data_IF_465875040052
#
_entry.id   IF_465875040052
#
_cell.length_a   1.000
_cell.length_b   1.000
_cell.length_c   1.000
_cell.angle_alpha   90.00
_cell.angle_beta   90.00
_cell.angle_gamma   90.00
#
_symmetry.space_group_name_H-M   'P 1'
#
loop_
_entity.id
_entity.type
_entity.pdbx_description
1 polymer ?
#
# COMPACT_ATOMS: atom_id res chain seq x y z
N UNK A 1 -3.77 17.87 12.07
CA UNK A 1 -3.18 18.31 10.73
C UNK A 1 -4.05 18.46 9.28
N UNK A 2 -3.38 19.07 9.07
CA UNK A 2 -3.72 19.06 7.46
C UNK A 2 -2.96 18.16 6.73
N UNK A 3 -3.64 17.49 6.30
CA UNK A 3 -2.65 15.91 5.31
C UNK A 3 -3.22 15.61 3.57
N UNK A 4 -2.29 15.73 3.47
CA UNK A 4 -2.46 15.50 1.87
C UNK A 4 -2.02 13.90 1.91
N UNK A 5 -2.52 12.84 1.15
CA UNK A 5 -2.38 11.60 1.43
C UNK A 5 -2.69 11.22 0.09
N UNK A 6 -2.29 10.41 -0.90
CA UNK A 6 -2.64 9.38 -2.23
C UNK A 6 -2.01 8.20 -2.48
N UNK A 7 -2.20 7.22 -2.86
CA UNK A 7 -2.27 5.54 -3.56
C UNK A 7 -1.86 5.26 -4.91
N UNK A 8 -1.35 4.53 -5.20
CA UNK A 8 -1.36 4.79 -6.89
C UNK A 8 -0.64 3.45 -7.11
N UNK A 9 -0.14 2.39 -6.66
CA UNK A 9 0.77 1.30 -6.07
C UNK A 9 -0.31 -0.06 -6.70
N UNK A 10 -1.82 -0.15 -6.90
CA UNK A 10 -2.48 -0.84 -7.53
C UNK A 10 -3.67 -0.17 -8.43
N UNK A 11 -4.09 -1.33 -9.25
CA UNK A 11 -5.28 -1.00 -10.43
C UNK A 11 -6.13 -0.16 -9.71
N UNK A 12 -6.33 0.83 -8.42
CA UNK A 12 -6.91 1.65 -8.20
C UNK A 12 -6.11 2.85 -7.46
N UNK A 13 -6.38 3.98 -7.82
CA UNK A 13 -5.86 5.20 -7.67
C UNK A 13 -7.16 5.94 -6.44
N UNK A 14 -6.27 6.24 -5.09
CA UNK A 14 -7.26 6.39 -4.01
C UNK A 14 -6.25 8.25 -3.49
N UNK A 15 -6.89 8.91 -3.19
CA UNK A 15 -6.37 10.28 -2.91
C UNK A 15 -7.09 10.78 -1.76
N UNK A 16 -7.01 11.37 -0.76
CA UNK A 16 -7.45 12.10 0.23
C UNK A 16 -7.11 13.43 1.12
N UNK A 17 -7.65 13.99 1.48
CA UNK A 17 -7.02 15.44 2.15
C UNK A 17 -7.92 15.61 3.62
N UNK A 18 -7.03 15.69 4.92
CA UNK A 18 -8.17 15.89 5.87
C UNK A 18 -7.34 17.00 6.11
N UNK A 19 -8.39 17.67 7.11
CA UNK A 19 -8.18 19.06 7.40
C UNK A 19 -9.29 18.85 9.28
N UNK A 20 -8.47 19.56 10.11
CA UNK A 20 -8.95 19.78 11.30
C UNK A 20 -10.13 20.67 11.00
N UNK A 21 -11.58 20.84 11.01
CA UNK A 21 -12.15 21.67 11.24
C UNK A 21 -13.01 21.97 12.37
N UNK A 22 -13.15 22.86 13.24
CA UNK A 22 -13.69 22.97 14.46
C UNK A 22 -13.34 21.94 15.37
N UNK A 23 -12.11 21.64 15.52
CA UNK A 23 -11.40 20.24 16.42
C UNK A 23 -12.06 19.37 15.87
N UNK A 24 -12.63 19.08 14.84
CA UNK A 24 -13.23 17.49 14.59
C UNK A 24 -12.42 17.27 13.06
N UNK A 25 -11.82 16.16 13.06
CA UNK A 25 -11.19 16.37 11.60
C UNK A 25 -12.10 15.59 10.67
N UNK A 26 -12.02 15.84 9.19
CA UNK A 26 -13.02 15.77 7.75
C UNK A 26 -11.91 15.43 6.80
N UNK A 27 -12.36 14.90 5.90
CA UNK A 27 -11.60 13.89 4.92
C UNK A 27 -12.56 14.28 3.81
N UNK A 28 -11.74 14.48 2.84
CA UNK A 28 -12.46 14.31 0.97
C UNK A 28 -11.08 13.50 0.53
N UNK A 29 -12.20 12.61 -0.14
CA UNK A 29 -11.81 11.14 -0.13
C UNK A 29 -12.16 11.22 -1.71
N UNK A 30 -10.78 10.82 -2.86
CA UNK A 30 -11.42 10.31 -4.82
C UNK A 30 -10.80 8.78 -4.69
N UNK A 31 -11.54 8.11 -4.95
CA UNK A 31 -11.43 6.72 -5.89
C UNK A 31 -11.45 6.71 -6.98
N UNK A 32 -10.52 6.27 -7.95
CA UNK A 32 -10.77 5.94 -9.49
C UNK A 32 -9.98 5.06 -10.08
N UNK A 33 -10.02 4.77 -11.22
CA UNK A 33 -9.01 3.63 -12.13
C UNK A 33 -7.33 4.37 -12.02
N UNK A 34 -6.45 3.19 -11.54
CA UNK A 34 -5.44 3.26 -11.27
C UNK A 34 -4.43 3.03 -12.83
N UNK A 35 -3.12 2.89 -12.66
CA UNK A 35 -2.80 2.31 -13.93
C UNK A 35 -2.21 3.51 -14.83
N UNK A 36 -1.86 3.50 -15.73
CA UNK A 36 -1.84 4.68 -16.66
C UNK A 36 -2.59 6.17 -16.83
N UNK A 37 -3.74 5.66 -16.38
CA UNK A 37 -5.23 7.13 -16.18
C UNK A 37 -4.43 8.15 -14.73
N UNK A 38 -3.69 7.11 -14.01
CA UNK A 38 -3.08 7.89 -12.14
C UNK A 38 -2.43 8.74 -13.10
N UNK A 39 -1.89 8.87 -13.68
CA UNK A 39 -0.82 10.08 -14.59
C UNK A 39 -1.41 11.43 -14.82
N UNK A 40 -1.86 11.18 -15.24
CA UNK A 40 -3.20 12.11 -16.23
C UNK A 40 -3.44 12.59 -15.21
N UNK A 41 -4.52 11.99 -14.03
CA UNK A 41 -5.73 13.18 -13.46
C UNK A 41 -5.07 13.13 -11.72
N UNK A 42 -3.69 12.29 -11.47
CA UNK A 42 -3.65 12.83 -10.21
C UNK A 42 -3.47 14.33 -9.59
N UNK A 43 -2.83 14.99 -10.44
CA UNK A 43 -2.51 16.31 -9.63
C UNK A 43 -3.82 17.08 -9.68
N UNK A 44 -4.50 17.26 -10.82
CA UNK A 44 -6.02 17.94 -11.31
C UNK A 44 -6.72 17.20 -9.74
N UNK A 45 -7.14 16.00 -9.59
CA UNK A 45 -7.57 15.39 -8.41
C UNK A 45 -7.33 15.90 -7.30
N UNK A 46 -5.82 16.07 -7.17
CA UNK A 46 -5.33 16.97 -5.75
C UNK A 46 -5.77 18.22 -5.85
N UNK A 47 -5.68 18.90 -6.70
CA UNK A 47 -5.70 20.55 -6.78
C UNK A 47 -7.39 20.73 -6.20
N UNK A 48 -8.43 19.96 -6.54
CA UNK A 48 -9.74 19.60 -6.39
C UNK A 48 -10.06 19.70 -4.64
N UNK A 49 -9.24 18.15 -4.50
CA UNK A 49 -9.36 17.82 -3.31
C UNK A 49 -8.72 19.21 -2.03
N UNK A 50 -7.65 19.61 -2.55
CA UNK A 50 -7.14 20.59 -1.79
C UNK A 50 -8.67 22.04 -1.79
N UNK A 51 -9.25 22.37 -2.63
CA UNK A 51 -9.77 24.05 -2.91
C UNK A 51 -11.20 23.19 -2.17
N UNK A 52 -11.84 21.46 -2.75
CA UNK A 52 -12.51 21.36 -1.57
C UNK A 52 -12.97 21.59 -0.06
N UNK A 53 -11.54 21.57 0.65
CA UNK A 53 -10.80 21.24 1.94
C UNK A 53 -10.82 22.65 1.91
N UNK A 54 -10.37 23.75 1.15
CA UNK A 54 -10.19 25.30 1.65
C UNK A 54 -8.50 25.42 2.26
N UNK A 55 -7.84 24.28 1.44
CA UNK A 55 -6.72 24.24 1.48
C UNK A 55 -5.41 24.73 0.25
N UNK A 56 -4.64 25.26 0.56
CA UNK A 56 -3.59 25.73 -0.33
C UNK A 56 -2.56 24.17 -0.07
N UNK A 57 -1.66 23.95 -0.79
CA UNK A 57 -0.15 22.63 -1.01
C UNK A 57 0.39 23.56 0.69
N UNK A 58 1.27 25.14 0.69
CA UNK A 58 1.86 25.73 1.76
C UNK A 58 1.34 25.47 2.88
N UNK A 59 -0.03 24.95 3.24
CA UNK A 59 -1.34 24.54 4.95
C UNK A 59 -0.83 23.64 5.15
N UNK A 60 0.21 22.18 4.15
CA UNK A 60 -0.44 20.86 4.52
C UNK A 60 0.84 20.81 5.70
N UNK A 61 0.83 20.09 6.55
CA UNK A 61 1.28 19.71 7.20
C UNK A 61 2.48 18.25 6.93
N UNK A 62 1.81 17.61 5.95
CA UNK A 62 2.61 16.64 4.95
C UNK A 62 1.82 16.09 3.88
N UNK A 63 2.79 15.53 2.46
CA UNK A 63 2.25 14.66 1.76
C UNK A 63 2.44 13.58 2.58
N UNK A 64 1.55 12.59 2.19
CA UNK A 64 1.71 10.91 2.23
C UNK A 64 1.64 10.62 1.40
N UNK A 65 2.69 9.23 0.81
CA UNK A 65 2.02 8.72 -0.06
C UNK A 65 2.68 7.43 -0.18
N UNK A 66 1.73 6.14 -0.75
CA UNK A 66 1.95 4.64 -0.88
C UNK A 66 3.38 4.74 -1.12
N UNK A 67 4.14 4.16 -0.61
CA UNK A 67 5.67 3.92 -1.33
C UNK A 67 5.75 2.76 -1.90
N UNK A 68 5.30 1.82 -1.04
CA UNK A 68 5.61 0.64 -2.22
C UNK A 68 5.08 -0.68 -0.47
N UNK A 69 5.78 -1.72 -1.23
CA UNK A 69 5.49 -2.38 -2.41
C UNK A 69 4.35 -2.30 -3.67
N UNK A 70 4.41 -2.75 -5.12
CA UNK A 70 3.39 -2.53 -5.92
C UNK A 70 3.52 -2.35 -7.29
N UNK A 71 2.78 -1.82 -7.66
CA UNK A 71 3.13 -1.53 -9.48
C UNK A 71 4.15 -0.63 -10.05
N UNK A 72 4.74 -0.96 -10.09
CA UNK A 72 6.69 0.25 -10.70
C UNK A 72 6.01 0.92 -11.21
N UNK A 73 5.01 1.52 -12.09
CA UNK A 73 4.70 2.84 -12.67
C UNK A 73 3.65 3.62 -11.54
N UNK A 74 2.54 2.55 -11.47
CA UNK A 74 2.41 3.69 -9.74
C UNK A 74 3.55 4.70 -8.68
N UNK A 75 4.10 3.43 -8.58
CA UNK A 75 4.82 4.05 -7.05
C UNK A 75 6.08 4.90 -7.69
N UNK A 76 6.39 4.88 -8.80
CA UNK A 76 7.39 6.13 -9.34
C UNK A 76 6.27 7.79 -9.67
N UNK A 77 4.88 7.38 -9.90
CA UNK A 77 3.74 8.36 -10.55
C UNK A 77 3.76 8.63 -8.47
N UNK A 78 3.65 8.27 -7.69
CA UNK A 78 3.07 8.67 -6.28
C UNK A 78 4.33 9.62 -5.61
N UNK A 79 5.71 8.69 -6.08
CA UNK A 79 6.80 9.07 -5.57
C UNK A 79 7.24 10.79 -6.07
N UNK A 80 7.15 10.76 -7.72
CA UNK A 80 7.35 12.09 -8.05
C UNK A 80 6.53 13.17 -8.21
N UNK A 81 5.55 12.76 -7.75
CA UNK A 81 4.10 13.31 -7.47
C UNK A 81 4.39 13.99 -6.14
N UNK A 82 4.75 13.43 -5.19
CA UNK A 82 5.15 13.84 -3.89
C UNK A 82 6.05 14.46 -3.80
N UNK A 83 7.50 14.17 -4.16
CA UNK A 83 8.40 15.18 -4.74
C UNK A 83 8.24 16.74 -4.87
N UNK A 84 7.55 16.68 -6.17
CA UNK A 84 7.61 17.93 -6.88
C UNK A 84 6.36 18.85 -6.10
N UNK A 85 4.87 18.32 -5.57
CA UNK A 85 4.30 19.26 -4.39
C UNK A 85 5.03 19.28 -3.15
N UNK A 86 5.82 18.77 -2.71
CA UNK A 86 6.32 18.91 -1.16
C UNK A 86 7.43 19.83 -1.63
N UNK A 87 8.62 19.80 -2.35
CA UNK A 87 9.31 20.94 -3.13
C UNK A 87 8.67 22.44 -3.31
N UNK A 88 7.40 22.20 -4.39
CA UNK A 88 7.33 23.54 -4.27
C UNK A 88 6.34 24.22 -3.60
N UNK A 89 5.99 23.30 -2.32
CA UNK A 89 4.94 24.01 -1.41
C UNK A 89 6.67 23.86 -0.05
N UNK A 90 7.30 23.67 0.33
CA UNK A 90 7.91 23.62 1.35
C UNK A 90 7.92 22.86 2.38
N UNK A 91 6.92 21.65 1.96
CA UNK A 91 6.10 20.36 3.04
C UNK A 91 7.00 18.99 2.98
N UNK A 92 7.51 18.51 4.47
CA UNK A 92 7.88 17.33 4.33
C UNK A 92 7.17 16.29 3.74
N UNK A 93 7.38 15.27 3.11
CA UNK A 93 6.79 13.91 2.81
C UNK A 93 7.01 12.62 3.55
N UNK A 94 5.94 11.75 3.58
CA UNK A 94 6.02 10.59 4.36
C UNK A 94 5.30 9.58 3.59
N UNK A 95 6.39 8.82 3.26
CA UNK A 95 6.18 7.40 2.42
C UNK A 95 6.39 6.60 3.49
N UNK A 96 4.40 5.76 3.34
CA UNK A 96 3.83 4.69 3.84
C UNK A 96 3.71 3.52 3.26
N UNK A 97 4.45 2.17 4.20
CA UNK A 97 4.78 0.92 3.24
C UNK A 97 3.11 0.75 2.90
N UNK A 98 2.90 0.18 1.74
CA UNK A 98 1.51 -0.11 0.99
C UNK A 98 0.90 -1.11 1.61
N UNK A 99 1.96 -2.09 2.21
CA UNK A 99 1.08 -3.44 2.79
C UNK A 99 0.53 -3.23 4.27
N UNK A 100 1.55 -2.03 4.86
CA UNK A 100 0.74 -1.69 5.91
C UNK A 100 -0.56 -0.91 6.02
N UNK A 101 -0.57 -0.25 5.11
CA UNK A 101 -1.47 0.80 4.67
C UNK A 101 -3.41 -0.14 4.30
N UNK A 102 -2.50 -1.44 3.59
CA UNK A 102 -3.46 -2.12 3.42
C UNK A 102 -4.08 -3.09 4.61
N UNK A 103 -3.17 -3.17 5.58
CA UNK A 103 -3.29 -4.15 7.04
C UNK A 103 -4.25 -3.05 7.45
N UNK A 104 -4.02 -1.75 7.61
CA UNK A 104 -4.87 -1.08 8.66
C UNK A 104 -6.38 -0.61 7.77
N UNK A 105 -6.56 -0.54 6.44
CA UNK A 105 -7.64 -0.58 5.76
C UNK A 105 -8.61 -1.63 5.81
N UNK A 106 -8.10 -3.00 6.30
CA UNK A 106 -8.49 -4.25 6.21
C UNK A 106 -9.32 -4.37 7.71
N UNK A 107 -8.13 -3.90 8.90
CA UNK A 107 -8.33 -3.80 10.32
C UNK A 107 -9.69 -3.01 9.93
N UNK A 108 -9.76 -1.68 9.78
CA UNK A 108 -10.71 -0.19 10.12
C UNK A 108 -12.08 -0.59 9.62
N UNK A 109 -11.96 -1.06 8.24
CA UNK A 109 -13.45 -1.77 7.31
C UNK A 109 -14.25 -3.04 8.12
N UNK A 110 -13.41 -3.99 8.67
CA UNK A 110 -13.58 -5.34 9.13
C UNK A 110 -14.00 -5.44 10.38
N UNK A 111 -12.71 -4.86 11.16
CA UNK A 111 -12.46 -5.34 12.64
C UNK A 111 -12.19 -4.12 13.16
N UNK A 112 -13.62 -3.51 13.52
CA UNK A 112 -13.18 -1.39 13.79
C UNK A 112 -13.05 -1.43 15.59
N UNK A 113 -14.10 -2.68 16.23
CA UNK A 113 -14.18 -3.12 18.05
C UNK A 113 -12.76 -3.80 18.25
N UNK A 114 -12.08 -4.16 17.59
CA UNK A 114 -11.16 -5.23 18.08
C UNK A 114 -10.18 -5.29 18.05
N UNK A 115 -9.35 -4.83 19.76
CA UNK A 115 -8.43 -3.79 19.76
C UNK A 115 -7.02 -4.63 19.76
N UNK A 116 -6.94 -5.82 19.85
CA UNK A 116 -6.08 -6.58 19.44
C UNK A 116 -5.52 -7.83 18.30
N UNK A 117 -5.36 -7.50 17.11
CA UNK A 117 -5.09 -8.59 15.68
C UNK A 117 -4.15 -8.83 15.16
N UNK A 118 -3.49 -9.46 14.48
CA UNK A 118 -2.55 -9.75 13.37
C UNK A 118 -3.36 -10.00 11.98
N UNK A 119 -2.63 -8.96 10.98
CA UNK A 119 -3.02 -8.80 9.87
C UNK A 119 -1.96 -9.33 8.80
N UNK A 120 -1.82 -10.49 8.26
CA UNK A 120 -1.58 -10.66 7.14
C UNK A 120 -1.43 -9.96 6.09
N UNK A 121 -1.16 -8.79 5.22
CA UNK A 121 -0.99 -8.21 4.35
C UNK A 121 -0.40 -9.28 2.97
N UNK A 122 -1.29 -8.98 1.72
CA UNK A 122 -1.03 -9.26 0.39
C UNK A 122 -1.50 -9.02 -0.71
N UNK A 123 -1.00 -8.23 -1.50
CA UNK A 123 -0.64 -8.09 -2.60
C UNK A 123 -0.52 -9.25 -3.87
N UNK A 124 -1.59 -8.80 -5.04
CA UNK A 124 -0.19 -9.49 -6.24
C UNK A 124 0.38 -8.58 -6.53
N UNK A 125 1.49 -9.54 -6.91
CA UNK A 125 3.08 -8.48 -7.38
C UNK A 125 3.27 -9.57 -8.49
N UNK A 126 1.90 -10.05 -9.56
CA UNK A 126 2.01 -10.49 -10.62
C UNK A 126 3.33 -11.73 -11.02
N UNK A 127 3.37 -12.41 -11.94
CA UNK A 127 4.14 -13.42 -12.25
C UNK A 127 4.43 -14.72 -11.47
N UNK A 128 2.62 -15.16 -10.96
CA UNK A 128 2.85 -16.07 -10.39
C UNK A 128 3.24 -15.78 -8.34
N UNK A 129 3.88 -14.37 -8.28
CA UNK A 129 3.97 -13.91 -6.70
C UNK A 129 3.46 -13.35 -6.06
N UNK A 130 3.13 -12.91 -4.97
CA UNK A 130 2.85 -12.28 -3.68
C UNK A 130 3.70 -11.02 -3.18
N UNK A 131 3.33 -9.92 -2.95
CA UNK A 131 3.72 -9.62 -1.94
C UNK A 131 3.36 -9.39 -0.68
N UNK A 132 3.78 -9.98 0.45
CA UNK A 132 3.18 -10.17 2.08
C UNK A 132 4.20 -9.31 2.96
N UNK A 133 3.05 -8.75 3.66
CA UNK A 133 3.67 -8.52 5.20
C UNK A 133 3.18 -9.28 6.33
N UNK A 134 3.72 -8.83 7.66
CA UNK A 134 2.36 -9.13 8.62
C UNK A 134 3.02 -7.90 9.79
N UNK A 135 1.79 -7.65 10.11
CA UNK A 135 1.91 -6.73 11.41
C UNK A 135 0.85 -6.98 12.49
N UNK A 136 0.97 -6.53 13.79
CA UNK A 136 0.48 -6.55 15.01
C UNK A 136 -0.24 -5.34 15.27
N UNK A 137 -1.57 -5.29 15.52
CA UNK A 137 -2.30 -3.91 16.02
C UNK A 137 -2.85 -4.30 17.20
N UNK A 138 -1.99 -3.69 18.24
CA UNK A 138 -2.35 -3.30 19.66
C UNK A 138 -2.26 -2.09 20.06
N UNK A 139 -3.10 -2.19 21.11
CA UNK A 139 -2.86 -0.68 21.80
C UNK A 139 -3.11 0.78 21.04
N UNK A 140 -3.67 0.75 19.39
CA UNK A 140 -3.92 1.98 18.60
C UNK A 140 -3.06 2.01 17.24
N UNK A 141 -1.38 1.23 18.19
CA UNK A 141 -0.62 1.28 17.04
C UNK A 141 -0.36 0.14 16.71
N UNK A 142 0.54 0.11 15.57
CA UNK A 142 0.94 -1.12 14.59
C UNK A 142 2.49 -1.52 14.76
N UNK A 143 2.60 -2.52 14.81
CA UNK A 143 3.93 -3.09 14.97
C UNK A 143 4.33 -4.44 13.61
N UNK A 144 5.23 -4.13 13.09
CA UNK A 144 5.68 -4.91 12.13
C UNK A 144 6.55 -6.36 13.01
N UNK A 145 5.72 -7.35 12.38
CA UNK A 145 6.35 -8.93 12.85
C UNK A 145 6.96 -9.66 11.53
N UNK A 146 6.77 -9.77 10.27
CA UNK A 146 7.42 -9.50 9.63
C UNK A 146 7.32 -8.60 8.08
N UNK A 147 8.69 -8.17 7.75
CA UNK A 147 8.58 -7.01 6.49
C UNK A 147 7.85 -7.49 5.26
N UNK A 148 8.26 -6.59 4.50
CA UNK A 148 7.66 -6.71 3.11
C UNK A 148 8.64 -7.74 2.22
N UNK A 149 8.08 -8.60 1.77
CA UNK A 149 8.83 -9.43 1.00
C UNK A 149 8.12 -10.27 -0.47
N UNK A 150 8.61 -10.58 -0.88
CA UNK A 150 8.04 -11.73 -2.53
C UNK A 150 7.93 -13.25 -2.12
N UNK A 151 6.45 -13.67 -2.01
CA UNK A 151 6.12 -15.23 -1.85
C UNK A 151 5.41 -15.57 -2.93
N UNK A 152 5.82 -17.03 -3.46
CA UNK A 152 4.18 -17.81 -4.22
C UNK A 152 3.26 -18.08 -3.01
N UNK A 153 1.95 -17.84 -3.74
CA UNK A 153 0.78 -18.70 -2.86
C UNK A 153 0.86 -19.62 -2.23
N UNK A 154 2.14 -20.98 -2.67
CA UNK A 154 1.72 -22.20 -1.68
C UNK A 154 2.83 -21.94 -0.91
N UNK A 155 4.32 -21.03 -0.88
CA UNK A 155 4.52 -20.96 -0.03
C UNK A 155 4.69 -19.77 1.15
N UNK A 156 3.46 -19.43 1.20
CA UNK A 156 3.14 -18.86 2.43
C UNK A 156 2.73 -19.52 3.10
N UNK A 157 4.06 -18.60 4.05
CA UNK A 157 3.44 -19.04 5.95
C UNK A 157 3.44 -18.33 6.64
N UNK A 158 2.42 -18.33 7.45
CA UNK A 158 1.38 -16.73 7.90
C UNK A 158 1.95 -17.31 9.36
N UNK A 159 2.90 -16.41 9.98
CA UNK A 159 3.16 -16.61 11.12
C UNK A 159 1.74 -16.75 12.54
N UNK A 160 2.07 -17.61 13.10
CA UNK A 160 1.49 -17.64 14.32
C UNK A 160 1.69 -16.94 15.00
N UNK A 161 0.61 -15.86 16.06
CA UNK A 161 0.57 -15.04 17.23
C UNK A 161 -0.18 -15.79 18.53
N UNK A 162 -0.25 -14.73 19.28
CA UNK A 162 -0.96 -15.06 20.71
C UNK A 162 -2.52 -14.43 20.43
N UNK A 163 -2.46 -13.67 19.87
CA UNK A 163 -3.66 -12.58 18.71
C UNK A 163 -4.77 -13.53 18.76
N UNK A 164 -5.98 -13.43 19.27
CA UNK A 164 -7.21 -14.06 18.86
C UNK A 164 -7.25 -14.24 17.74
N UNK A 165 -7.98 -12.76 17.13
CA UNK A 165 -7.89 -12.87 15.80
C UNK A 165 -6.97 -12.55 15.05
N UNK A 166 -6.41 -13.20 13.90
CA UNK A 166 -5.84 -13.82 12.34
C UNK A 166 -6.27 -13.59 11.45
N UNK A 167 -6.05 -12.69 10.67
CA UNK A 167 -6.62 -12.32 8.98
C UNK A 167 -5.65 -12.02 8.08
N UNK A 168 -6.27 -12.69 6.82
CA UNK A 168 -5.64 -12.53 5.76
C UNK A 168 -5.99 -11.53 4.60
N UNK A 169 -5.22 -10.22 4.45
CA UNK A 169 -6.01 -9.22 3.82
C UNK A 169 -5.47 -8.60 2.20
N UNK A 170 -6.04 -8.33 1.88
CA UNK A 170 -5.44 -7.95 0.43
C UNK A 170 -6.42 -8.87 -0.60
N UNK A 171 -5.87 -8.46 -2.47
CA UNK A 171 -6.63 -8.63 -3.22
C UNK A 171 -6.19 -9.63 -3.87
N UNK A 172 -5.75 -11.10 -3.48
CA UNK A 172 -5.23 -12.21 -3.72
C UNK A 172 -5.94 -13.13 -3.67
N UNK A 173 -6.93 -13.03 -3.20
CA UNK A 173 -8.26 -14.32 -3.01
C UNK A 173 -8.53 -14.83 -4.20
N UNK A 174 -9.35 -13.57 -5.09
CA UNK A 174 -9.83 -14.58 -6.34
C UNK A 174 -8.74 -14.80 -7.32
N UNK A 175 -7.72 -14.43 -7.67
CA UNK A 175 -6.27 -15.17 -8.52
C UNK A 175 -5.86 -16.45 -8.19
N UNK A 176 -5.25 -16.25 -6.33
CA UNK A 176 -4.95 -17.31 -6.27
C UNK A 176 -5.32 -18.18 -4.73
N UNK A 177 -6.81 -18.52 -5.23
CA UNK A 177 -7.61 -19.07 -4.25
C UNK A 177 -7.54 -20.59 -3.45
N UNK A 178 -6.93 -21.73 -4.80
CA UNK A 178 -6.91 -22.72 -4.01
C UNK A 178 -5.48 -23.15 -3.29
N UNK A 179 -4.78 -22.03 -4.55
CA UNK A 179 -3.15 -22.19 -3.76
C UNK A 179 -2.82 -21.70 -2.49
N UNK A 180 -3.38 -21.01 -1.88
CA UNK A 180 -3.75 -20.24 -0.66
C UNK A 180 -4.11 -21.05 0.63
N UNK A 181 -4.56 -22.29 -0.05
CA UNK A 181 -5.01 -23.09 1.27
C UNK A 181 -4.48 -23.85 2.60
N UNK A 182 -3.32 -24.04 2.48
CA UNK A 182 -2.47 -24.04 3.27
C UNK A 182 -2.08 -23.01 4.47
N UNK A 183 -1.57 -21.71 3.93
CA UNK A 183 -1.89 -20.57 4.42
C UNK A 183 -2.90 -20.51 5.68
N UNK A 184 -4.24 -20.87 4.87
CA UNK A 184 -5.57 -20.73 5.59
C UNK A 184 -5.78 -21.25 6.97
N UNK A 185 -5.12 -22.49 7.00
CA UNK A 185 -5.03 -23.31 8.54
C UNK A 185 -4.65 -22.74 9.74
N UNK A 186 -4.23 -21.12 9.32
CA UNK A 186 -3.29 -20.33 11.10
C UNK A 186 -3.87 -19.01 10.31
N UNK A 187 -5.25 -18.85 9.60
CA UNK A 187 -6.08 -17.61 9.59
C UNK A 187 -7.47 -17.91 9.34
N UNK A 188 -7.95 -17.21 10.32
CA UNK A 188 -8.99 -17.16 10.84
C UNK A 188 -10.48 -16.65 9.66
N UNK A 189 -9.89 -15.56 9.78
CA UNK A 189 -10.59 -14.88 8.33
C UNK A 189 -9.92 -13.94 6.65
N UNK A 190 -10.28 -14.12 5.68
CA UNK A 190 -10.08 -13.20 4.67
C UNK A 190 -10.92 -12.12 4.63
N UNK A 191 -9.73 -10.81 4.20
CA UNK A 191 -10.64 -9.88 4.00
C UNK A 191 -9.75 -8.87 2.64
N UNK A 192 -10.79 -9.00 1.57
CA UNK A 192 -10.52 -8.08 0.37
C UNK A 192 -10.42 -6.89 0.75
N UNK A 193 -9.09 -6.59 0.77
CA UNK A 193 -8.82 -5.05 0.83
C UNK A 193 -7.79 -4.52 -0.43
N UNK A 194 -7.70 -2.96 -0.77
CA UNK A 194 -6.48 -2.66 -0.81
C UNK A 194 -5.84 -1.43 -0.44
N UNK A 195 -4.89 -0.87 -0.18
CA UNK A 195 -4.21 0.53 0.20
C UNK A 195 -5.01 1.39 -0.28
N UNK A 196 -5.58 2.07 0.83
CA UNK A 196 -6.15 3.64 0.38
C UNK A 196 -5.67 4.73 1.17
N UNK A 197 -6.01 5.95 0.67
CA UNK A 197 -5.49 7.18 0.81
C UNK A 197 -6.12 7.56 2.22
N UNK A 198 -7.32 7.08 2.65
CA UNK A 198 -8.37 7.25 3.72
C UNK A 198 -7.30 6.13 5.09
N UNK A 199 -6.30 5.27 4.94
CA UNK A 199 -5.89 4.11 5.36
C UNK A 199 -4.23 5.18 5.78
N UNK A 200 -3.66 5.64 5.04
CA UNK A 200 -2.79 6.44 4.60
C UNK A 200 -2.55 8.01 5.98
N UNK A 201 -3.69 7.94 5.78
CA UNK A 201 -4.15 9.78 6.41
C UNK A 201 -4.46 9.41 8.14
N UNK A 202 -5.13 7.86 8.50
CA UNK A 202 -5.28 7.32 9.57
C UNK A 202 -3.55 7.21 10.30
N UNK A 203 -2.60 6.70 9.37
CA UNK A 203 -1.77 6.15 10.01
C UNK A 203 -0.46 6.85 10.02
N UNK A 204 -0.90 8.07 9.51
CA UNK A 204 0.15 9.33 9.09
C UNK A 204 0.03 10.51 10.58
N UNK A 205 -0.57 10.53 11.22
CA UNK A 205 -0.43 11.00 12.54
C UNK A 205 0.33 10.43 13.70
N UNK A 206 0.56 9.05 13.93
CA UNK A 206 1.48 8.39 14.11
C UNK A 206 3.08 8.12 13.76
N UNK A 207 2.88 8.17 12.43
CA UNK A 207 4.21 7.65 11.80
C UNK A 207 4.89 9.00 11.64
N UNK A 208 4.37 10.35 11.51
CA UNK A 208 4.89 11.86 11.96
C UNK A 208 5.13 12.14 12.99
N UNK A 209 4.39 11.60 13.96
CA UNK A 209 4.93 11.33 15.65
C UNK A 209 6.42 10.59 16.20
N UNK A 210 6.51 9.67 15.11
CA UNK A 210 7.65 8.75 15.10
C UNK A 210 8.99 9.39 14.10
N UNK A 211 8.92 10.03 13.74
CA UNK A 211 9.69 11.04 12.74
C UNK A 211 9.75 10.47 11.36
N UNK A 212 8.99 9.49 11.24
CA UNK A 212 9.08 8.96 9.83
C UNK A 212 9.00 9.51 8.74
N UNK A 213 8.67 11.14 8.49
CA UNK A 213 8.42 11.91 7.61
C UNK A 213 10.24 12.63 6.93
N UNK A 214 10.17 12.66 5.66
CA UNK A 214 11.26 13.23 5.14
C UNK A 214 11.33 14.25 4.53
N UNK A 215 12.55 14.56 3.48
CA UNK A 215 12.87 15.80 2.81
C UNK A 215 11.78 15.49 1.64
N UNK A 216 12.01 16.32 0.51
CA UNK A 216 11.30 15.99 -0.79
C UNK A 216 12.33 14.85 -1.65
N UNK A 217 13.65 15.34 -1.27
CA UNK A 217 14.68 14.91 -2.16
C UNK A 217 15.13 13.62 -1.85
N UNK A 218 14.65 12.97 -0.25
CA UNK A 218 14.80 11.81 0.15
C UNK A 218 13.79 11.03 -0.30
N UNK A 219 12.53 11.22 -0.40
CA UNK A 219 11.21 10.34 -0.63
C UNK A 219 11.58 9.72 -1.90
N UNK A 220 11.61 7.97 -1.37
CA UNK A 220 11.95 7.44 -2.39
C UNK A 220 10.76 5.78 -2.23
N UNK A 221 10.51 5.62 -3.55
CA UNK A 221 10.24 4.25 -3.21
C UNK A 221 10.51 2.70 -2.94
N UNK A 222 9.86 2.13 -2.26
CA UNK A 222 10.64 0.96 -1.66
C UNK A 222 10.19 -0.30 -2.83
N UNK A 223 11.16 -0.66 -3.77
CA UNK A 223 11.20 -1.91 -4.27
C UNK A 223 11.68 -2.92 -3.85
N UNK A 224 11.47 -4.20 -3.40
CA UNK A 224 10.87 -5.24 -2.90
C UNK A 224 11.57 -6.41 -3.88
N UNK A 225 11.09 -5.63 -5.48
CA UNK A 225 11.96 -6.99 -6.30
C UNK A 225 12.82 -6.41 -7.07
N UNK A 226 13.90 -6.95 -7.06
CA UNK A 226 15.34 -6.40 -7.29
C UNK A 226 15.42 -7.25 -9.53
N UNK A 227 14.25 -8.04 -10.09
CA UNK A 227 14.17 -7.91 -10.98
C UNK A 227 13.07 -7.69 -11.58
N UNK A 228 12.76 -6.69 -12.45
CA UNK A 228 11.25 -6.88 -13.02
C UNK A 228 10.81 -7.52 -14.52
N UNK A 229 11.97 -7.33 -15.31
CA UNK A 229 11.98 -8.18 -16.24
C UNK A 229 13.54 -9.51 -16.77
N UNK A 230 12.58 -10.73 -17.03
CA UNK A 230 14.04 -11.31 -17.52
C UNK A 230 14.07 -10.97 -18.75
N UNK A 231 16.11 -11.51 -18.99
CA UNK A 231 16.76 -10.63 -20.13
C UNK A 231 16.32 -11.74 -21.42
N UNK A 232 17.21 -11.03 -22.50
CA UNK A 232 16.58 -12.15 -23.41
C UNK A 232 16.71 -13.59 -23.47
N UNK A 233 18.50 -13.43 -23.04
CA UNK A 233 18.52 -14.79 -22.48
C UNK A 233 17.75 -16.07 -22.16
N UNK A 234 17.53 -15.59 -20.65
CA UNK A 234 16.44 -16.26 -19.58
C UNK A 234 15.22 -16.38 -20.44
N UNK A 235 14.62 -15.24 -21.52
CA UNK A 235 13.50 -15.89 -21.98
C UNK A 235 13.67 -17.02 -22.81
N UNK A 236 14.89 -16.79 -23.62
CA UNK A 236 15.23 -17.76 -24.51
C UNK A 236 15.47 -19.09 -24.40
N UNK A 237 16.14 -19.41 -22.92
CA UNK A 237 16.33 -20.78 -21.86
C UNK A 237 14.84 -21.04 -21.81
N UNK A 238 13.98 -20.58 -21.45
CA UNK A 238 12.99 -20.88 -20.82
C UNK A 238 12.04 -21.65 -22.00
N UNK A 239 11.83 -20.26 -23.32
CA UNK A 239 10.99 -21.35 -24.51
C UNK A 239 12.04 -22.57 -24.86
N UNK A 240 13.13 -22.48 -25.05
CA UNK A 240 14.15 -23.84 -25.08
C UNK A 240 13.42 -25.04 -24.37
N UNK A 241 13.08 -25.10 -23.13
CA UNK A 241 13.10 -25.80 -22.18
C UNK A 241 11.51 -26.28 -22.37
N UNK A 242 10.87 -25.31 -22.30
CA UNK A 242 9.21 -25.54 -23.05
C UNK A 242 8.92 -26.51 -24.02
N UNK A 243 9.87 -26.38 -25.18
CA UNK A 243 9.73 -26.89 -26.23
C UNK A 243 10.44 -28.61 -25.87
N UNK A 244 11.41 -28.63 -25.01
CA UNK A 244 12.26 -29.97 -24.87
C UNK A 244 11.25 -30.45 -24.15
N UNK A 245 10.54 -30.19 -22.98
CA UNK A 245 8.94 -30.84 -22.53
C UNK A 245 8.21 -31.10 -23.43
N UNK A 246 7.60 -30.59 -24.17
CA UNK A 246 6.44 -30.54 -24.76
C UNK A 246 6.86 -31.82 -25.89
N UNK A 247 8.17 -32.10 -26.40
CA UNK A 247 8.41 -32.75 -26.99
C UNK A 247 9.09 -34.86 -26.72
N UNK A 248 8.46 -34.66 -25.08
CA UNK A 248 8.43 -36.05 -24.48
C UNK A 248 7.20 -36.38 -24.34
#
# INVERSE_FOLDING_TARGET
MNLLAFDTSTEVMSIGVSRVVDGVPRQWLHTSAGGAQASASLIATVMDLLQQAGLTLAQLDAICFGAGPGAFTGLRTACAVAQGLAFGADVPVLPVDTLLALAEEARHAALPEVPLCRVTALLDARMDEMYAATYDFADGQWSEVQGSHLVRPEDLVVARGAQAVQVLAGNVFTVYADRLASAEQNATTRITALPTAAALLRLAPGLLAAGKAVTAAEALPLYIRDKVAKTTAERMAEKAAAHAAAAQ
#
